data_IF_191886356953
#
_entry.id   IF_191886356953
#
_cell.length_a   1.000
_cell.length_b   1.000
_cell.length_c   1.000
_cell.angle_alpha   90.00
_cell.angle_beta   90.00
_cell.angle_gamma   90.00
#
_symmetry.space_group_name_H-M   'P 1'
#
loop_
_entity.id
_entity.type
_entity.pdbx_description
1 polymer ?
#
# COMPACT_ATOMS: atom_id res chain seq x y z
N UNK A 1 28.64 -29.91 18.81
CA UNK A 1 28.23 -30.86 19.93
C UNK A 1 28.45 -29.80 21.48
N UNK A 2 27.70 -29.49 22.41
CA UNK A 2 27.97 -28.56 23.76
C UNK A 2 27.58 -29.56 24.83
N UNK A 3 27.22 -29.79 25.77
CA UNK A 3 26.36 -30.24 26.75
C UNK A 3 26.29 -29.32 27.58
N UNK A 4 24.56 -29.35 28.50
CA UNK A 4 23.64 -28.78 29.41
C UNK A 4 25.05 -28.34 30.74
N UNK A 5 25.01 -27.34 31.56
CA UNK A 5 24.16 -28.02 32.72
C UNK A 5 23.79 -26.78 33.64
N UNK A 6 22.25 -26.70 33.69
CA UNK A 6 21.83 -26.01 35.54
C UNK A 6 22.63 -24.84 35.58
N UNK A 7 22.09 -24.19 36.69
CA UNK A 7 20.17 -24.13 37.67
C UNK A 7 20.62 -22.94 38.69
N UNK A 8 19.18 -22.24 39.18
CA UNK A 8 17.87 -22.63 39.06
C UNK A 8 17.11 -21.81 39.78
N UNK A 9 16.00 -21.30 39.62
CA UNK A 9 15.09 -20.63 41.17
C UNK A 9 15.40 -18.76 41.30
N UNK A 10 14.45 -17.98 41.69
CA UNK A 10 13.25 -18.12 42.08
C UNK A 10 12.37 -16.96 42.03
N UNK A 11 11.19 -17.01 42.33
CA UNK A 11 10.21 -15.99 41.99
C UNK A 11 9.70 -14.70 40.95
N UNK A 12 8.62 -14.58 40.47
CA UNK A 12 7.64 -14.19 40.60
C UNK A 12 7.39 -12.84 40.31
N UNK A 13 6.89 -12.68 38.57
CA UNK A 13 5.59 -11.83 38.37
C UNK A 13 5.36 -12.53 37.17
N UNK A 14 3.84 -12.63 37.28
CA UNK A 14 3.32 -13.25 36.21
C UNK A 14 2.91 -12.04 34.77
N UNK A 15 4.16 -11.68 34.11
CA UNK A 15 4.22 -11.02 33.02
C UNK A 15 3.28 -12.16 32.43
N UNK A 16 2.30 -12.51 32.16
CA UNK A 16 1.35 -13.16 30.97
C UNK A 16 1.70 -11.48 30.19
N UNK A 17 2.63 -11.94 29.30
CA UNK A 17 2.90 -10.95 28.05
C UNK A 17 1.44 -12.05 26.81
N UNK A 18 0.26 -11.10 27.77
CA UNK A 18 -0.75 -10.80 26.00
C UNK A 18 0.32 -10.13 25.28
N UNK A 19 0.26 -11.70 24.28
CA UNK A 19 0.50 -11.12 22.89
C UNK A 19 -0.68 -10.91 22.57
N UNK A 20 -0.91 -9.51 22.30
CA UNK A 20 -2.26 -8.76 22.05
C UNK A 20 -2.00 -9.57 20.45
N UNK A 21 -3.24 -10.53 20.40
CA UNK A 21 -4.01 -11.40 18.89
C UNK A 21 -4.81 -9.82 19.16
N UNK A 22 -4.19 -9.43 18.58
CA UNK A 22 -5.49 -8.02 17.57
C UNK A 22 -6.18 -8.14 17.35
N UNK A 23 -7.44 -8.83 17.93
CA UNK A 23 -8.65 -9.10 17.45
C UNK A 23 -8.77 -8.09 15.86
N UNK A 24 -9.14 -8.73 14.65
CA UNK A 24 -9.19 -7.90 13.58
C UNK A 24 -10.30 -7.21 13.83
N UNK A 25 -9.75 -6.03 13.57
CA UNK A 25 -10.68 -4.32 13.65
C UNK A 25 -11.74 -4.91 12.77
N UNK A 26 -12.79 -4.30 12.91
CA UNK A 26 -14.49 -4.59 12.20
C UNK A 26 -14.16 -3.42 10.78
N UNK A 27 -13.56 -4.17 10.43
CA UNK A 27 -13.18 -3.48 9.02
C UNK A 27 -14.54 -3.74 8.04
N UNK A 28 -15.17 -2.53 8.14
CA UNK A 28 -16.56 -2.19 7.41
C UNK A 28 -16.02 -2.27 5.57
N UNK A 29 -16.29 -3.06 4.66
CA UNK A 29 -16.01 -3.03 3.43
C UNK A 29 -16.55 -1.62 2.97
N UNK A 30 -15.90 -0.87 2.31
CA UNK A 30 -16.19 -0.05 1.52
C UNK A 30 -16.65 -0.71 -0.07
N UNK A 31 -17.54 -0.18 -0.22
CA UNK A 31 -18.64 -1.01 -1.54
C UNK A 31 -17.82 0.07 -2.87
N UNK A 32 -17.54 -0.70 -4.41
CA UNK A 32 -17.43 0.49 -5.19
C UNK A 32 -18.11 1.68 -5.69
N UNK A 33 -19.59 1.62 -5.04
CA UNK A 33 -20.30 2.85 -4.66
C UNK A 33 -19.66 3.96 -4.14
N UNK A 34 -19.38 3.44 -2.89
CA UNK A 34 -19.25 4.45 -1.66
C UNK A 34 -17.79 4.98 -1.86
N UNK A 35 -16.52 3.86 -3.09
CA UNK A 35 -15.28 4.01 -3.38
C UNK A 35 -15.37 5.44 -4.68
N UNK A 36 -16.57 5.54 -5.16
CA UNK A 36 -16.10 6.41 -6.34
C UNK A 36 -17.20 7.63 -5.36
N UNK A 37 -17.93 7.60 -4.77
CA UNK A 37 -18.16 9.23 -4.13
C UNK A 37 -16.66 9.12 -2.86
N UNK A 38 -16.14 9.04 -2.30
CA UNK A 38 -14.88 8.82 -2.02
C UNK A 38 -13.84 10.05 -3.14
N UNK A 39 -13.98 9.11 -4.01
CA UNK A 39 -12.82 9.50 -4.77
C UNK A 39 -13.41 10.84 -5.30
N UNK A 40 -14.21 11.19 -5.59
CA UNK A 40 -15.22 12.35 -5.94
C UNK A 40 -15.51 13.13 -5.31
N UNK A 41 -14.70 13.02 -4.35
CA UNK A 41 -14.58 14.37 -3.54
C UNK A 41 -13.01 14.53 -2.79
N UNK A 42 -12.60 13.52 -2.58
CA UNK A 42 -11.01 13.16 -2.18
C UNK A 42 -10.61 12.63 -3.14
N UNK A 43 -9.65 12.84 -4.41
CA UNK A 43 -9.30 12.16 -5.69
C UNK A 43 -7.88 11.66 -5.04
N UNK A 44 -7.14 12.69 -3.78
CA UNK A 44 -6.00 12.10 -3.52
C UNK A 44 -5.46 11.00 -3.07
N UNK A 45 -5.38 9.78 -2.81
CA UNK A 45 -5.08 8.66 -1.91
C UNK A 45 -3.82 8.72 -1.48
N UNK A 46 -3.67 8.87 -0.19
CA UNK A 46 -2.26 8.65 0.34
C UNK A 46 -2.13 7.35 1.75
N UNK A 47 -0.71 6.72 0.68
CA UNK A 47 -0.55 5.57 1.68
C UNK A 47 0.59 6.42 2.94
N UNK A 48 0.23 5.49 4.13
CA UNK A 48 1.21 5.72 5.07
C UNK A 48 1.06 6.89 5.57
N UNK A 49 0.08 8.10 5.67
CA UNK A 49 0.29 9.21 6.13
C UNK A 49 0.07 9.59 7.53
N UNK A 50 1.44 10.79 7.53
CA UNK A 50 1.88 11.31 8.49
C UNK A 50 1.24 12.22 9.08
N UNK A 51 0.69 12.78 9.96
CA UNK A 51 -0.27 13.55 10.65
C UNK A 51 0.86 15.23 10.94
N UNK A 52 1.90 14.48 11.73
CA UNK A 52 3.00 15.23 12.01
C UNK A 52 3.70 16.44 10.75
N UNK A 53 4.17 15.33 10.05
CA UNK A 53 4.37 16.00 8.82
C UNK A 53 3.80 16.62 7.79
N UNK A 54 2.57 16.14 7.51
CA UNK A 54 1.24 16.17 6.86
C UNK A 54 2.08 16.02 5.34
N UNK A 55 2.36 14.83 5.33
CA UNK A 55 3.25 13.93 3.79
C UNK A 55 2.66 12.34 4.10
N UNK A 56 2.96 11.84 2.72
CA UNK A 56 2.86 10.06 2.51
C UNK A 56 3.78 9.74 1.92
N UNK A 57 4.31 8.17 2.12
CA UNK A 57 4.66 7.61 1.48
C UNK A 57 5.03 7.62 -0.13
N UNK A 58 3.71 7.28 -0.52
CA UNK A 58 3.09 7.60 -1.98
C UNK A 58 2.04 8.42 -1.93
N UNK A 59 1.62 9.09 -2.94
CA UNK A 59 0.25 9.73 -3.12
C UNK A 59 -0.53 9.16 -4.74
N UNK A 60 -1.52 8.39 -4.88
CA UNK A 60 -2.30 8.20 -5.87
C UNK A 60 -3.37 8.96 -5.81
N UNK A 61 -3.26 9.78 -7.35
CA UNK A 61 -4.71 10.11 -7.76
C UNK A 61 -5.27 9.50 -8.63
N UNK A 62 -7.02 9.35 -7.86
CA UNK A 62 -7.66 8.19 -8.94
C UNK A 62 -8.54 9.03 -9.59
N UNK A 63 -9.29 8.64 -10.51
CA UNK A 63 -10.52 9.17 -11.09
C UNK A 63 -11.28 8.32 -11.67
N UNK A 64 -12.78 7.91 -12.15
CA UNK A 64 -13.81 7.40 -12.49
C UNK A 64 -14.13 7.82 -13.22
N UNK A 65 -14.28 6.66 -14.42
CA UNK A 65 -15.80 7.47 -15.12
C UNK A 65 -16.48 6.40 -15.63
N UNK A 66 -17.73 5.68 -14.75
CA UNK A 66 -18.35 4.93 -14.38
C UNK A 66 -17.49 3.62 -13.80
N UNK A 67 -17.56 2.63 -14.28
CA UNK A 67 -16.45 1.08 -13.94
C UNK A 67 -15.10 1.58 -14.55
N UNK A 68 -14.28 2.09 -15.40
CA UNK A 68 -13.37 2.43 -15.91
C UNK A 68 -12.93 3.63 -14.38
N UNK A 69 -11.66 3.23 -13.87
CA UNK A 69 -10.64 4.01 -13.71
C UNK A 69 -9.29 4.28 -13.95
N UNK A 70 -8.66 5.11 -13.74
CA UNK A 70 -7.24 5.86 -14.22
C UNK A 70 -6.74 6.02 -12.53
N UNK A 71 -5.36 6.33 -12.82
CA UNK A 71 -4.75 5.75 -11.36
C UNK A 71 -2.80 6.86 -12.27
N UNK A 72 -3.06 7.62 -10.94
CA UNK A 72 -1.07 7.81 -11.42
C UNK A 72 -0.81 7.73 -9.91
N UNK A 73 -0.15 7.27 -9.62
CA UNK A 73 0.64 6.93 -8.13
C UNK A 73 2.40 8.09 -8.65
N UNK A 74 2.73 8.26 -7.50
CA UNK A 74 3.46 9.03 -6.98
C UNK A 74 4.41 8.32 -5.51
N UNK A 75 5.79 7.94 -5.95
CA UNK A 75 6.32 7.93 -4.39
C UNK A 75 8.27 7.58 -4.65
N UNK A 76 8.98 8.05 -3.38
CA UNK A 76 10.15 8.29 -3.74
C UNK A 76 10.89 6.68 -3.52
N UNK A 77 11.70 6.24 -4.26
CA UNK A 77 12.13 4.94 -4.43
C UNK A 77 13.59 5.16 -3.80
N UNK A 78 14.31 6.60 -3.26
CA UNK A 78 15.18 7.01 -2.82
C UNK A 78 15.41 8.37 -2.29
N UNK A 79 15.75 9.27 -1.60
CA UNK A 79 15.72 10.25 -1.26
C UNK A 79 15.39 11.39 -2.09
N UNK A 80 16.28 11.36 -3.71
CA UNK A 80 15.25 12.19 -4.25
C UNK A 80 15.10 11.49 -5.51
N UNK A 81 14.81 10.38 -5.55
CA UNK A 81 14.24 9.61 -7.17
C UNK A 81 12.67 9.24 -7.19
N UNK A 82 11.75 10.39 -7.33
CA UNK A 82 10.45 10.36 -7.24
C UNK A 82 10.58 9.36 -8.80
N UNK A 83 9.18 8.25 -8.60
CA UNK A 83 8.87 7.93 -9.73
C UNK A 83 7.54 8.33 -10.07
N UNK A 84 6.76 7.80 -10.69
CA UNK A 84 5.50 7.67 -10.62
C UNK A 84 4.88 6.65 -12.14
N UNK A 85 3.78 6.02 -11.43
CA UNK A 85 3.11 4.99 -11.87
C UNK A 85 1.85 5.30 -12.54
N UNK A 86 1.26 5.37 -14.03
CA UNK A 86 0.39 5.36 -14.56
C UNK A 86 -0.46 4.13 -14.82
N UNK A 87 -1.47 4.14 -14.35
CA UNK A 87 -2.59 3.01 -14.81
C UNK A 87 -3.80 3.06 -15.00
N UNK A 88 -4.11 1.85 -16.13
CA UNK A 88 -6.06 2.44 -16.00
C UNK A 88 -6.67 0.47 -16.05
N UNK A 89 -7.98 0.91 -14.92
CA UNK A 89 -8.32 -0.54 -14.42
C UNK A 89 -9.86 -0.42 -14.43
N UNK A 90 -10.37 -1.14 -14.37
CA UNK A 90 -12.16 -1.36 -14.05
C UNK A 90 -11.74 -1.84 -12.48
N UNK A 91 -13.34 -0.92 -11.83
CA UNK A 91 -14.30 -1.29 -10.40
C UNK A 91 -14.96 -3.29 -11.00
N UNK A 92 -14.36 -3.92 -10.36
CA UNK A 92 -15.63 -5.37 -10.59
C UNK A 92 -15.83 -5.60 -9.25
N UNK A 93 -17.33 -4.73 -9.14
CA UNK A 93 -18.29 -4.83 -7.93
C UNK A 93 -17.31 -4.02 -6.53
N UNK A 94 -16.81 -4.53 -5.63
CA UNK A 94 -15.98 -3.64 -4.52
C UNK A 94 -14.91 -4.10 -5.00
N UNK A 95 -13.88 -3.82 -5.84
CA UNK A 95 -12.80 -3.76 -6.20
C UNK A 95 -12.05 -3.31 -7.22
N UNK A 96 -11.33 -2.51 -7.36
CA UNK A 96 -10.41 -1.96 -8.62
C UNK A 96 -9.25 -2.95 -8.88
N UNK A 97 -9.58 -3.55 -10.55
CA UNK A 97 -8.41 -4.55 -10.79
C UNK A 97 -7.60 -3.28 -12.08
N UNK A 98 -6.70 -3.96 -12.54
CA UNK A 98 -6.21 -3.43 -13.31
C UNK A 98 -4.91 -4.40 -13.45
N UNK A 99 -4.75 -4.68 -15.26
CA UNK A 99 -3.69 -5.90 -15.76
C UNK A 99 -2.29 -4.72 -16.12
N UNK A 100 -1.42 -5.89 -15.63
CA UNK A 100 0.25 -5.68 -16.26
C UNK A 100 0.27 -4.67 -17.45
N UNK A 101 -0.66 -5.12 -18.72
CA UNK A 101 -0.29 -4.38 -20.03
C UNK A 101 -0.57 -3.10 -19.75
N UNK A 102 -1.68 -2.58 -18.89
CA UNK A 102 -2.22 -1.39 -18.75
C UNK A 102 -1.71 -0.99 -17.51
N UNK A 103 -0.52 -1.02 -17.10
CA UNK A 103 0.24 -0.53 -16.41
C UNK A 103 1.61 0.05 -16.57
N UNK A 104 1.85 1.43 -16.75
CA UNK A 104 3.35 1.98 -17.06
C UNK A 104 3.49 2.42 -15.97
N UNK A 105 5.36 2.88 -16.10
CA UNK A 105 6.32 3.05 -15.26
C UNK A 105 7.43 4.09 -15.63
N UNK A 106 7.40 5.34 -15.21
CA UNK A 106 8.55 6.53 -14.97
C UNK A 106 9.48 6.85 -14.19
N UNK A 107 10.42 6.54 -14.22
CA UNK A 107 11.19 6.90 -12.98
C UNK A 107 11.92 8.57 -13.49
N UNK A 108 12.17 9.41 -12.56
CA UNK A 108 12.77 10.52 -12.54
C UNK A 108 14.49 10.55 -11.63
N UNK A 109 15.28 9.73 -11.99
CA UNK A 109 16.48 9.90 -11.64
C UNK A 109 17.29 10.49 -12.68
N UNK A 110 18.66 11.04 -12.31
CA UNK A 110 19.65 11.44 -12.90
C UNK A 110 20.45 10.54 -14.18
N UNK A 111 20.02 9.46 -13.66
CA UNK A 111 21.05 7.87 -13.73
C UNK A 111 20.04 7.60 -14.75
N UNK A 112 20.08 6.92 -16.15
CA UNK A 112 19.47 6.79 -16.96
C UNK A 112 19.22 5.12 -16.99
N UNK A 113 20.71 4.51 -16.59
CA UNK A 113 20.72 3.17 -16.31
C UNK A 113 20.27 2.42 -15.65
N UNK A 114 19.97 3.51 -13.84
CA UNK A 114 19.44 3.26 -13.02
C UNK A 114 18.20 2.94 -13.78
N UNK A 115 17.23 4.21 -14.21
CA UNK A 115 15.97 4.28 -14.69
C UNK A 115 15.50 2.73 -14.94
N UNK A 116 15.96 2.51 -16.05
CA UNK A 116 15.80 1.66 -17.25
C UNK A 116 15.72 0.19 -16.26
N UNK A 117 16.43 -0.09 -15.41
CA UNK A 117 16.96 -1.37 -14.44
C UNK A 117 16.15 -1.33 -13.99
N UNK A 118 15.50 -0.23 -13.20
CA UNK A 118 14.14 -0.39 -11.78
C UNK A 118 13.25 -0.22 -12.42
N UNK A 119 12.42 0.59 -13.23
CA UNK A 119 11.35 0.10 -14.52
C UNK A 119 11.30 -1.09 -14.95
N UNK A 120 12.24 -2.07 -15.57
CA UNK A 120 12.18 -2.94 -16.19
C UNK A 120 12.24 -3.97 -14.87
N UNK A 121 12.35 -3.83 -13.84
CA UNK A 121 12.27 -5.16 -12.53
C UNK A 121 11.07 -4.69 -12.05
N UNK A 122 10.35 -3.50 -11.84
CA UNK A 122 9.18 -3.28 -11.53
C UNK A 122 7.76 -3.37 -12.66
N UNK A 123 8.39 -3.52 -13.61
CA UNK A 123 7.08 -4.46 -14.86
C UNK A 123 7.03 -6.03 -14.68
N UNK A 124 8.36 -6.49 -14.67
CA UNK A 124 8.48 -7.61 -14.57
C UNK A 124 8.18 -8.34 -13.04
N UNK A 125 7.67 -7.78 -12.34
CA UNK A 125 7.29 -7.97 -10.95
C UNK A 125 5.67 -7.88 -11.20
N UNK A 126 5.14 -7.01 -11.80
CA UNK A 126 3.73 -6.53 -12.48
C UNK A 126 3.42 -7.81 -13.00
N UNK A 127 4.28 -8.30 -13.83
CA UNK A 127 3.53 -8.89 -15.33
C UNK A 127 3.75 -10.82 -14.30
N UNK A 128 4.67 -10.81 -13.66
CA UNK A 128 5.03 -11.88 -13.12
C UNK A 128 3.62 -12.66 -11.59
N UNK A 129 3.40 -11.31 -11.30
CA UNK A 129 2.12 -11.51 -10.49
C UNK A 129 0.07 -11.02 -10.81
N UNK A 130 0.49 -11.18 -12.95
CA UNK A 130 -0.71 -10.28 -12.98
C UNK A 130 -1.93 -9.30 -12.64
N UNK A 131 -3.23 -9.72 -12.85
CA UNK A 131 -3.95 -8.79 -12.44
C UNK A 131 -3.93 -8.46 -10.93
N UNK A 132 -3.97 -7.51 -10.63
CA UNK A 132 -3.84 -7.37 -9.47
C UNK A 132 -5.23 -6.38 -9.09
N UNK A 133 -6.14 -6.58 -7.79
CA UNK A 133 -7.20 -6.55 -7.86
C UNK A 133 -7.14 -5.77 -5.80
N UNK A 134 -7.43 -4.49 -5.73
CA UNK A 134 -7.35 -3.93 -4.76
C UNK A 134 -8.68 -3.43 -4.35
N UNK A 135 -9.01 -4.34 -3.01
CA UNK A 135 -10.11 -3.72 -2.13
C UNK A 135 -10.04 -3.05 -0.99
N UNK A 136 -11.11 -1.90 -0.82
CA UNK A 136 -10.99 -1.00 0.42
C UNK A 136 -11.35 -1.31 1.65
N UNK A 137 -11.16 -1.00 3.02
CA UNK A 137 -11.95 -1.41 4.10
C UNK A 137 -11.64 -0.14 4.83
N UNK A 138 -12.86 1.00 5.43
CA UNK A 138 -13.17 1.40 6.68
C UNK A 138 -12.42 1.04 7.56
N UNK A 139 -11.64 1.96 8.22
CA UNK A 139 -11.48 2.16 9.99
C UNK A 139 -12.15 2.72 10.70
N UNK A 140 -12.76 2.64 11.94
CA UNK A 140 -13.42 3.18 13.22
C UNK A 140 -12.83 4.87 13.47
N UNK A 141 -11.67 4.94 13.01
CA UNK A 141 -10.43 6.36 13.02
C UNK A 141 -10.84 7.44 12.02
N UNK A 142 -11.78 6.82 10.60
CA UNK A 142 -11.45 7.30 9.59
C UNK A 142 -10.98 6.86 8.49
N UNK A 143 -9.44 6.86 8.57
CA UNK A 143 -8.53 5.89 8.22
C UNK A 143 -9.34 4.72 7.35
N UNK A 144 -8.69 4.17 6.30
CA UNK A 144 -8.93 3.19 5.45
C UNK A 144 -7.67 2.04 5.38
N UNK A 145 -7.97 1.02 5.10
CA UNK A 145 -6.92 -0.29 4.91
C UNK A 145 -7.49 -0.45 3.41
N UNK A 146 -6.10 0.13 2.26
CA UNK A 146 -6.20 -0.82 0.58
C UNK A 146 -5.56 -2.46 1.17
N UNK A 147 -6.16 -3.47 0.44
CA UNK A 147 -5.91 -4.56 0.38
C UNK A 147 -5.71 -5.21 -1.12
N UNK A 148 -4.62 -5.35 -1.40
CA UNK A 148 -4.26 -5.91 -2.60
C UNK A 148 -4.23 -7.27 -3.05
N UNK A 149 -4.83 -8.45 -3.74
CA UNK A 149 -4.84 -9.40 -4.17
C UNK A 149 -4.52 -10.14 -5.53
N UNK A 150 -4.05 -11.16 -5.90
CA UNK A 150 -4.57 -11.31 -7.19
C UNK A 150 -5.75 -11.65 -7.56
N UNK A 151 -6.34 -11.50 -9.40
CA UNK A 151 -7.81 -11.38 -9.68
C UNK A 151 -8.47 -12.45 -9.08
N UNK A 152 -7.89 -13.86 -8.87
CA UNK A 152 -8.50 -14.51 -8.28
C UNK A 152 -8.90 -14.50 -6.84
N UNK A 153 -8.48 -13.90 -6.52
CA UNK A 153 -8.49 -13.14 -4.28
C UNK A 153 -7.20 -13.85 -3.52
N UNK A 154 -6.19 -14.58 -4.41
CA UNK A 154 -4.98 -14.64 -4.36
C UNK A 154 -3.98 -13.78 -3.26
N UNK A 155 -3.96 -14.17 -1.68
CA UNK A 155 -3.42 -12.80 -1.38
C UNK A 155 -1.79 -12.31 -1.73
N UNK A 156 -1.66 -10.98 -1.66
CA UNK A 156 0.15 -10.25 -2.25
C UNK A 156 0.65 -10.35 -0.52
N UNK A 157 1.81 -10.89 -0.50
CA UNK A 157 2.64 -10.49 0.73
C UNK A 157 2.40 -9.30 1.01
N UNK A 158 2.77 -8.88 1.87
CA UNK A 158 2.57 -7.01 2.28
C UNK A 158 1.49 -5.82 1.19
N UNK A 159 0.31 -7.18 0.86
CA UNK A 159 -0.05 -6.49 0.04
C UNK A 159 -1.74 -5.61 0.89
N UNK A 160 -1.16 -5.15 1.64
CA UNK A 160 -2.13 -4.67 2.81
C UNK A 160 -1.36 -2.99 3.57
N UNK A 161 -2.40 -1.97 3.71
CA UNK A 161 -1.67 -0.79 3.25
C UNK A 161 -2.65 0.05 4.07
N UNK A 162 -2.56 0.79 5.00
CA UNK A 162 -3.01 1.88 5.64
C UNK A 162 -3.21 3.12 4.83
N UNK A 163 -4.46 3.83 4.42
CA UNK A 163 -4.58 4.97 3.39
C UNK A 163 -5.53 6.16 3.58
N UNK A 164 -5.38 6.65 3.82
CA UNK A 164 -6.16 8.12 3.82
C UNK A 164 -6.65 8.87 2.52
N UNK A 165 -7.98 9.57 2.08
CA UNK A 165 -8.11 10.14 0.86
C UNK A 165 -8.26 12.00 1.46
N UNK A 166 -8.05 12.48 0.10
CA UNK A 166 -7.78 13.98 0.41
C UNK A 166 -8.40 14.90 -0.78
N UNK A 167 -8.76 16.15 -0.65
CA UNK A 167 -9.50 16.65 -1.53
C UNK A 167 -8.22 17.35 -2.09
N UNK A 168 -6.85 17.56 -1.85
CA UNK A 168 -6.13 18.33 -2.14
C UNK A 168 -4.70 16.93 -2.33
N UNK A 169 -3.43 17.10 -2.68
CA UNK A 169 -2.25 16.55 -3.01
C UNK A 169 -1.27 16.70 -1.79
N UNK A 170 -0.47 15.90 -0.87
CA UNK A 170 -0.01 15.80 0.25
C UNK A 170 1.69 15.48 -0.07
N UNK A 171 2.51 16.03 0.63
CA UNK A 171 3.67 16.04 0.53
C UNK A 171 4.19 14.53 0.47
N UNK A 172 5.30 14.23 -0.82
CA UNK A 172 5.79 12.75 -0.03
C UNK A 172 6.57 12.81 0.55
N UNK A 173 7.49 11.85 1.45
CA UNK A 173 8.26 11.63 2.39
C UNK A 173 8.95 10.23 2.30
N UNK A 174 10.02 10.19 2.22
CA UNK A 174 10.61 8.99 1.93
C UNK A 174 10.11 7.86 2.94
N UNK A 175 10.47 6.76 2.93
CA UNK A 175 10.29 5.54 3.45
C UNK A 175 11.49 5.27 4.54
N UNK A 176 11.52 5.63 5.69
CA UNK A 176 12.58 5.04 6.67
C UNK A 176 13.50 3.96 6.04
N UNK A 177 14.88 3.73 6.36
CA UNK A 177 15.06 2.15 6.23
C UNK A 177 14.95 1.39 7.76
N UNK A 178 14.60 0.85 7.30
CA UNK A 178 14.13 -0.14 8.38
C UNK A 178 15.66 -0.81 9.05
N UNK A 179 16.45 -0.15 10.18
CA UNK A 179 17.33 -0.54 10.55
C UNK A 179 17.48 -2.31 11.23
N UNK A 180 17.39 -3.22 10.58
CA UNK A 180 17.44 -4.23 11.05
C UNK A 180 18.65 -4.61 12.27
N UNK A 181 17.99 -5.11 13.22
CA UNK A 181 19.00 -5.15 14.69
C UNK A 181 18.62 -6.01 15.30
#
# INVERSE_FOLDING_TARGET
MKTLTLAALLAGTACAALAQDAEPSERTLVTGEMLQEIVAEAPYECANYDMDSDSCEAVTQLTFDGDMVAGTARSLFADDVEGTVMGTGTLEGDRICMAPDDITMQLQSPDSTMNEMVQNQFMAAIEALGTLCTTYYALEDGGYVSVTTQADGTPIPDGEEGVQFFGQEKSLRAVPEEIET
#
